data_IF_924576512391
#
_entry.id   IF_924576512391
#
_cell.length_a   1.000
_cell.length_b   1.000
_cell.length_c   1.000
_cell.angle_alpha   90.00
_cell.angle_beta   90.00
_cell.angle_gamma   90.00
#
_symmetry.space_group_name_H-M   'P 1'
#
loop_
_entity.id
_entity.type
_entity.pdbx_description
1 polymer ?
#
# COMPACT_ATOMS: atom_id res chain seq x y z
N UNK A 1 2.64 3.50 0.18
CA UNK A 1 1.76 4.54 0.06
C UNK A 1 0.83 4.22 -1.17
N UNK A 2 -0.13 5.10 -1.60
CA UNK A 2 -0.70 5.21 -2.68
C UNK A 2 -1.11 6.35 -3.08
N UNK A 3 -1.01 6.87 -4.91
CA UNK A 3 -0.94 8.08 -5.04
C UNK A 3 -1.96 8.02 -6.57
N UNK A 4 -3.03 8.82 -6.30
CA UNK A 4 -3.48 9.24 -7.63
C UNK A 4 -2.98 10.41 -8.51
N UNK A 5 -3.10 9.58 -10.33
CA UNK A 5 -1.95 10.64 -11.11
C UNK A 5 -3.12 10.90 -11.96
N UNK A 6 -3.48 11.97 -12.67
CA UNK A 6 -4.05 12.34 -13.45
C UNK A 6 -3.09 13.89 -14.45
N UNK A 7 -3.65 13.40 -16.19
CA UNK A 7 -2.81 14.31 -16.82
C UNK A 7 -1.60 15.07 -16.39
N UNK A 8 -0.52 13.95 -16.03
CA UNK A 8 0.58 14.53 -15.63
C UNK A 8 0.93 14.49 -14.20
N UNK A 9 -0.17 15.17 -13.70
CA UNK A 9 0.07 15.46 -12.05
C UNK A 9 -0.35 14.94 -10.95
N UNK A 10 0.08 14.88 -10.04
CA UNK A 10 0.03 14.46 -8.71
C UNK A 10 -1.72 15.00 -8.00
N UNK A 11 -2.58 14.36 -8.10
CA UNK A 11 -3.91 15.18 -7.79
C UNK A 11 -4.40 14.70 -6.02
N UNK A 12 -3.63 13.69 -5.79
CA UNK A 12 -3.82 12.81 -4.41
C UNK A 12 -3.09 11.90 -3.85
N UNK A 13 -2.36 12.03 -2.58
CA UNK A 13 -2.02 10.65 -1.93
C UNK A 13 -2.35 10.53 -0.76
N UNK A 14 -1.76 8.88 0.04
CA UNK A 14 -2.11 8.29 1.13
C UNK A 14 -1.84 8.90 2.26
N UNK A 15 -0.06 9.45 2.38
CA UNK A 15 0.58 9.96 3.04
C UNK A 15 0.49 11.00 3.48
N UNK A 16 -0.04 11.99 4.11
CA UNK A 16 -0.63 12.97 5.10
C UNK A 16 0.87 13.82 5.22
N UNK A 17 0.97 14.72 5.99
CA UNK A 17 1.62 15.59 7.15
C UNK A 17 2.98 14.74 7.43
N UNK A 18 2.28 13.11 7.71
CA UNK A 18 3.99 12.23 8.56
C UNK A 18 3.21 10.79 7.54
N UNK A 19 4.87 10.33 7.12
CA UNK A 19 4.18 8.94 6.96
C UNK A 19 3.31 7.94 7.70
N UNK A 20 3.09 8.51 8.74
CA UNK A 20 1.88 7.58 9.31
C UNK A 20 0.44 7.67 8.51
N UNK A 21 0.36 8.53 8.17
CA UNK A 21 -1.42 8.65 7.24
C UNK A 21 -1.19 7.47 6.49
N UNK A 22 -2.51 7.55 6.15
CA UNK A 22 -3.17 6.73 4.75
C UNK A 22 -2.87 4.92 5.32
N UNK A 23 -2.81 4.34 4.63
CA UNK A 23 -2.53 2.84 4.68
C UNK A 23 -1.59 2.34 5.96
N UNK A 24 -2.43 1.06 6.57
CA UNK A 24 -1.75 0.37 7.47
C UNK A 24 -0.65 -0.25 6.75
N UNK A 25 1.09 -0.16 7.50
CA UNK A 25 1.78 -0.24 6.97
C UNK A 25 2.65 -1.53 7.99
N UNK A 26 3.69 -1.87 7.95
CA UNK A 26 4.41 -3.02 8.99
C UNK A 26 4.47 -2.54 10.40
N UNK A 27 4.69 -1.28 10.41
CA UNK A 27 4.64 -1.15 11.93
C UNK A 27 3.80 0.12 12.62
N UNK A 28 3.28 0.77 11.09
CA UNK A 28 2.73 2.09 11.75
C UNK A 28 1.12 1.69 11.25
N UNK A 29 0.52 2.67 12.47
CA UNK A 29 -0.82 2.06 12.12
C UNK A 29 -1.67 2.69 10.95
N UNK A 30 -1.64 3.48 9.62
CA UNK A 30 -2.26 3.82 9.22
C UNK A 30 -3.12 5.12 9.82
N UNK A 31 -4.11 5.55 9.28
CA UNK A 31 -5.13 6.22 9.83
C UNK A 31 -5.88 5.99 10.42
N UNK A 32 -6.33 6.72 11.71
CA UNK A 32 -7.30 6.44 12.93
C UNK A 32 -7.66 7.25 13.22
N UNK A 33 -9.19 7.32 14.28
CA UNK A 33 -9.64 8.26 14.84
C UNK A 33 -8.83 8.90 15.81
N UNK A 34 -9.11 10.57 15.39
CA UNK A 34 -8.18 11.15 16.52
C UNK A 34 -8.26 11.21 18.12
N UNK A 35 -9.61 10.76 18.37
CA UNK A 35 -10.15 10.61 19.28
C UNK A 35 -9.29 9.07 20.02
N UNK A 36 -8.82 8.14 19.32
CA UNK A 36 -8.27 7.10 19.70
C UNK A 36 -6.94 7.33 20.68
N UNK A 37 -5.86 8.27 19.82
CA UNK A 37 -4.74 9.03 20.23
C UNK A 37 -5.41 9.96 21.85
N UNK A 38 -6.04 10.77 21.58
CA UNK A 38 -6.59 11.59 22.65
C UNK A 38 -6.75 10.62 24.03
N UNK A 39 -7.87 9.44 23.51
CA UNK A 39 -7.99 8.11 24.48
C UNK A 39 -6.36 7.65 25.66
N UNK A 40 -5.51 7.59 24.42
CA UNK A 40 -4.87 6.82 24.69
C UNK A 40 -3.79 7.86 25.62
N UNK A 41 -3.62 8.56 25.12
CA UNK A 41 -3.14 10.21 26.64
C UNK A 41 -3.87 10.32 27.67
N UNK A 42 -4.84 10.32 27.76
CA UNK A 42 -5.79 10.50 28.84
C UNK A 42 -6.03 9.31 29.84
N UNK A 43 -6.07 8.55 29.39
CA UNK A 43 -6.42 7.02 29.88
C UNK A 43 -5.98 5.84 29.96
N UNK A 44 -5.17 5.77 28.66
CA UNK A 44 -3.59 4.77 28.34
C UNK A 44 -3.09 4.90 29.28
N UNK A 45 -3.05 6.22 29.98
CA UNK A 45 -1.24 6.59 30.06
C UNK A 45 -0.08 6.59 30.08
N UNK A 46 -0.13 6.93 28.57
CA UNK A 46 0.93 6.82 27.43
C UNK A 46 1.22 8.87 27.59
N UNK A 47 2.91 8.43 27.64
CA UNK A 47 3.12 9.95 27.07
C UNK A 47 3.26 10.30 25.44
N UNK A 48 3.27 11.90 25.30
CA UNK A 48 3.78 11.67 23.80
C UNK A 48 4.55 11.08 22.73
N UNK A 49 5.66 10.78 23.86
CA UNK A 49 7.00 10.16 23.17
C UNK A 49 6.10 8.60 22.96
N UNK A 50 5.66 8.28 23.93
CA UNK A 50 5.35 6.60 23.95
C UNK A 50 4.61 6.33 23.06
N UNK A 51 3.35 7.16 22.54
CA UNK A 51 2.42 7.15 22.11
C UNK A 51 3.17 7.37 20.54
N UNK A 52 3.64 7.79 20.02
CA UNK A 52 4.72 8.38 18.73
C UNK A 52 5.13 7.07 18.13
N UNK A 53 6.05 6.57 19.65
CA UNK A 53 6.39 5.30 19.10
C UNK A 53 5.45 3.83 18.73
N UNK A 54 4.59 3.95 19.72
CA UNK A 54 3.21 3.32 19.39
C UNK A 54 2.82 3.32 18.07
N UNK A 55 2.57 4.46 17.45
CA UNK A 55 2.03 4.76 16.07
C UNK A 55 2.76 4.51 14.98
N UNK A 56 4.05 5.04 14.99
CA UNK A 56 5.32 4.77 14.14
C UNK A 56 6.09 3.30 14.27
N UNK A 57 6.06 2.43 15.60
CA UNK A 57 6.95 1.30 15.35
C UNK A 57 6.51 0.54 15.95
N UNK A 58 5.11 0.37 16.70
CA UNK A 58 4.59 -1.13 17.19
C UNK A 58 2.97 -0.94 17.10
N UNK A 59 2.69 -0.51 15.71
CA UNK A 59 1.19 -0.89 15.26
C UNK A 59 1.32 -1.76 13.83
N UNK A 60 0.21 -1.34 13.43
CA UNK A 60 0.53 -1.73 11.72
C UNK A 60 0.24 -3.33 11.71
N UNK A 61 0.91 -4.00 10.52
CA UNK A 61 0.77 -5.01 10.80
C UNK A 61 1.67 -6.32 12.18
N UNK A 62 2.76 -5.38 12.34
CA UNK A 62 3.35 -5.71 13.53
C UNK A 62 2.35 -6.05 14.56
N UNK A 63 1.11 -4.48 15.15
CA UNK A 63 0.41 -4.48 16.43
C UNK A 63 -0.62 -5.74 16.22
N UNK A 64 -1.33 -5.90 14.63
CA UNK A 64 -2.17 -6.65 14.49
C UNK A 64 -1.84 -8.45 14.90
N UNK A 65 -0.75 -8.56 14.25
CA UNK A 65 0.08 -9.82 14.30
C UNK A 65 0.38 -10.08 15.63
N UNK A 66 0.68 -9.60 16.43
CA UNK A 66 0.98 -9.78 17.50
C UNK A 66 3.04 -10.31 17.80
N UNK A 67 3.55 -10.23 15.85
CA UNK A 67 4.95 -10.52 16.25
C UNK A 67 5.60 -10.34 15.02
N UNK A 68 5.03 -10.07 14.08
CA UNK A 68 6.10 -9.12 13.09
C UNK A 68 5.77 -8.23 11.98
N UNK A 69 6.54 -7.55 11.54
CA UNK A 69 5.58 -6.55 10.40
C UNK A 69 6.21 -7.00 8.97
N UNK A 70 6.86 -8.16 8.96
CA UNK A 70 6.95 -8.38 7.44
C UNK A 70 6.01 -9.11 6.94
N UNK A 71 5.69 -8.91 5.80
CA UNK A 71 4.38 -9.78 5.08
C UNK A 71 4.84 -11.44 4.98
N UNK A 72 6.13 -11.45 4.40
CA UNK A 72 6.90 -12.50 3.87
C UNK A 72 6.74 -13.37 5.06
N UNK A 73 7.37 -12.85 6.49
CA UNK A 73 6.86 -13.71 7.74
C UNK A 73 5.62 -14.38 7.83
N UNK A 74 4.98 -13.17 7.79
CA UNK A 74 3.11 -13.61 8.13
C UNK A 74 2.89 -14.26 7.06
N UNK A 75 3.34 -14.61 5.92
CA UNK A 75 2.61 -15.50 4.89
C UNK A 75 3.18 -16.95 5.42
N UNK A 76 4.04 -16.77 5.58
CA UNK A 76 4.91 -18.22 6.33
C UNK A 76 4.29 -18.65 7.64
N UNK A 77 4.50 -18.24 8.46
CA UNK A 77 4.01 -18.24 9.75
C UNK A 77 1.78 -18.84 9.92
N UNK A 78 1.29 -18.03 9.11
CA UNK A 78 0.30 -18.61 8.14
C UNK A 78 -0.74 -18.66 9.64
N UNK A 79 -0.85 -17.96 10.77
CA UNK A 79 -1.84 -18.32 12.03
C UNK A 79 -2.88 -17.23 11.95
N UNK A 80 -3.67 -17.27 12.62
CA UNK A 80 -5.11 -16.46 12.63
C UNK A 80 -5.03 -15.19 12.80
N UNK A 81 -3.86 -14.42 13.38
CA UNK A 81 -3.56 -13.49 14.01
C UNK A 81 -2.89 -13.06 12.18
N UNK A 82 -1.44 -13.43 11.69
CA UNK A 82 -1.28 -13.21 10.38
C UNK A 82 -1.72 -13.09 9.62
N UNK A 83 -3.03 -13.95 9.48
CA UNK A 83 -4.00 -13.92 8.44
C UNK A 83 -5.01 -12.66 8.62
N UNK A 84 -5.11 -12.06 9.43
CA UNK A 84 -6.03 -10.90 9.96
C UNK A 84 -5.41 -9.93 9.83
N UNK A 85 -3.86 -9.57 10.09
CA UNK A 85 -3.42 -8.66 9.71
C UNK A 85 -3.04 -8.49 7.98
N UNK A 86 -2.79 -9.45 7.44
CA UNK A 86 -2.67 -9.42 5.92
C UNK A 86 -3.74 -8.91 5.18
N UNK A 87 -5.05 -9.37 6.21
CA UNK A 87 -6.41 -8.71 5.34
C UNK A 87 -6.85 -7.85 5.40
N UNK A 88 -6.26 -7.48 6.86
CA UNK A 88 -6.42 -5.97 7.32
C UNK A 88 -5.92 -4.73 5.66
N UNK A 89 -4.51 -5.28 6.16
CA UNK A 89 -3.46 -4.69 5.26
C UNK A 89 -4.23 -4.29 3.46
N UNK A 90 -4.69 -5.85 2.86
CA UNK A 90 -5.25 -5.86 1.62
C UNK A 90 -6.67 -5.22 1.98
N UNK A 91 -7.53 -4.98 2.96
CA UNK A 91 -8.56 -4.63 2.82
C UNK A 91 -8.21 -2.94 2.53
N UNK A 92 -7.42 -2.26 3.57
CA UNK A 92 -7.18 -1.11 3.51
C UNK A 92 -6.36 -0.50 2.21
N UNK A 93 -5.89 -0.75 1.67
CA UNK A 93 -4.84 -1.24 0.33
C UNK A 93 -6.49 -0.90 -1.09
N UNK A 94 -7.15 -1.72 -0.57
CA UNK A 94 -8.81 -1.99 -1.36
C UNK A 94 -9.34 -0.27 -1.79
N UNK A 95 -9.61 -0.26 -0.39
CA UNK A 95 -10.64 0.74 0.09
C UNK A 95 -10.02 2.09 -0.22
N UNK A 96 -8.28 2.52 -0.52
CA UNK A 96 -7.82 3.35 -0.56
C UNK A 96 -7.45 3.59 -2.31
N UNK A 97 -7.67 2.41 -2.89
CA UNK A 97 -7.85 1.98 -4.58
C UNK A 97 -9.02 3.08 -4.85
N UNK A 98 -10.68 2.30 -3.94
CA UNK A 98 -11.57 2.46 -4.61
C UNK A 98 -12.08 4.17 -4.43
N UNK A 99 -11.23 4.82 -3.13
CA UNK A 99 -11.48 6.22 -2.87
C UNK A 99 -10.95 6.55 -4.16
N UNK A 100 -9.63 6.87 -4.42
CA UNK A 100 -9.05 7.04 -5.40
C UNK A 100 -9.68 7.02 -7.40
N UNK A 101 -10.25 5.66 -7.21
CA UNK A 101 -10.88 5.31 -8.44
C UNK A 101 -11.98 6.59 -8.69
N UNK A 102 -12.78 6.76 -7.51
CA UNK A 102 -13.95 7.65 -7.27
C UNK A 102 -13.33 9.11 -7.10
N UNK A 103 -12.50 9.78 -6.99
CA UNK A 103 -11.24 10.62 -6.84
C UNK A 103 -11.45 11.15 -8.40
N UNK A 104 -10.71 10.39 -8.97
CA UNK A 104 -9.76 10.24 -10.50
C UNK A 104 -11.84 10.49 -11.46
N UNK A 105 -12.52 9.86 -10.96
CA UNK A 105 -13.22 9.82 -11.88
C UNK A 105 -13.15 8.05 -12.94
N UNK A 106 -13.00 7.24 -12.27
CA UNK A 106 -12.35 6.15 -13.26
C UNK A 106 -11.27 6.57 -13.30
N UNK A 107 -10.42 4.57 -13.37
CA UNK A 107 -8.84 4.89 -13.72
C UNK A 107 -8.75 4.22 -14.68
N UNK A 108 -7.65 4.64 -15.81
CA UNK A 108 -7.32 4.07 -16.48
C UNK A 108 -6.10 2.63 -16.58
N UNK A 109 -5.26 3.21 -15.36
CA UNK A 109 -4.27 2.12 -15.00
C UNK A 109 -3.55 2.04 -13.74
N UNK A 110 -3.51 1.23 -13.05
CA UNK A 110 -3.11 0.54 -11.84
C UNK A 110 -1.78 -0.28 -12.11
N UNK A 111 -0.78 1.10 -11.43
CA UNK A 111 0.53 0.47 -11.30
C UNK A 111 0.94 0.02 -10.15
N UNK A 112 1.82 -1.46 -9.83
CA UNK A 112 2.14 -1.57 -8.49
C UNK A 112 3.58 -1.51 -8.12
N UNK A 113 4.61 -0.64 -7.53
CA UNK A 113 5.55 -1.01 -7.32
C UNK A 113 5.87 -0.81 -5.68
N UNK A 114 7.23 -0.99 -5.18
CA UNK A 114 7.65 -1.15 -3.93
C UNK A 114 7.89 -1.98 -3.44
N UNK A 115 8.65 -2.41 -2.49
CA UNK A 115 9.08 -4.51 -2.33
C UNK A 115 7.84 -5.05 -1.83
N UNK A 116 7.09 -4.73 -0.88
CA UNK A 116 5.67 -5.89 -0.98
C UNK A 116 4.90 -5.60 -2.48
N UNK A 117 4.58 -4.69 -3.10
CA UNK A 117 3.64 -4.73 -4.01
C UNK A 117 4.71 -5.59 -5.04
N UNK A 118 5.94 -5.20 -5.35
CA UNK A 118 7.02 -5.81 -6.32
C UNK A 118 6.69 -7.77 -5.77
N UNK A 119 7.10 -8.21 -4.92
CA UNK A 119 7.35 -9.57 -4.54
C UNK A 119 7.05 -10.39 -3.73
N UNK A 120 4.99 -10.13 -3.92
CA UNK A 120 4.18 -10.73 -3.43
C UNK A 120 2.92 -10.96 -4.14
N UNK A 121 2.93 -11.45 -5.31
CA UNK A 121 2.35 -11.87 -5.75
C UNK A 121 0.56 -12.32 -5.78
N UNK A 122 0.72 -12.87 -4.04
CA UNK A 122 -0.71 -13.12 -2.99
C UNK A 122 -1.13 -12.23 -2.70
N UNK A 123 -0.45 -10.55 -2.55
CA UNK A 123 -0.92 -9.75 -1.70
C UNK A 123 -1.64 -8.64 -3.23
N UNK A 124 -0.96 -9.04 -4.31
CA UNK A 124 -1.62 -8.55 -5.34
C UNK A 124 -3.11 -8.85 -5.46
N UNK A 125 -3.01 -10.22 -5.91
CA UNK A 125 -4.44 -10.83 -5.86
C UNK A 125 -4.99 -10.93 -5.02
N UNK A 126 -4.70 -10.43 -3.36
CA UNK A 126 -5.86 -10.25 -2.81
C UNK A 126 -6.20 -8.68 -2.75
N UNK A 127 -5.52 -7.94 -2.65
CA UNK A 127 -6.48 -6.49 -3.00
C UNK A 127 -7.30 -5.91 -4.64
N UNK A 128 -7.04 -6.59 -5.49
CA UNK A 128 -7.14 -6.99 -6.74
C UNK A 128 -8.49 -7.96 -6.72
N UNK A 129 -9.16 -8.83 -5.67
CA UNK A 129 -10.24 -10.03 -6.00
C UNK A 129 -11.40 -9.40 -6.28
N UNK A 130 -12.41 -10.11 -7.21
CA UNK A 130 -13.57 -9.51 -6.96
C UNK A 130 -13.66 -8.17 -7.58
N UNK A 131 -12.99 -7.81 -8.68
CA UNK A 131 -13.41 -5.99 -9.31
C UNK A 131 -13.48 -6.21 -10.47
N UNK A 132 -13.56 -7.87 -11.48
CA UNK A 132 -14.01 -7.91 -12.65
C UNK A 132 -15.27 -6.82 -12.65
N UNK A 133 -16.13 -6.76 -12.27
CA UNK A 133 -17.46 -5.69 -12.17
C UNK A 133 -17.20 -4.34 -12.25
N UNK A 134 -15.89 -4.10 -11.47
CA UNK A 134 -15.06 -2.65 -12.09
C UNK A 134 -14.27 -2.18 -13.06
N UNK A 135 -13.92 -3.56 -13.85
CA UNK A 135 -13.35 -3.37 -15.23
C UNK A 135 -12.16 -3.38 -14.89
N UNK A 136 -11.72 -4.51 -13.48
CA UNK A 136 -10.48 -4.39 -13.21
C UNK A 136 -10.30 -6.31 -12.97
N UNK A 137 -9.24 -6.60 -14.13
CA UNK A 137 -9.05 -7.93 -13.86
C UNK A 137 -8.11 -8.92 -14.12
N UNK A 138 -7.41 -9.24 -13.03
CA UNK A 138 -6.12 -9.48 -12.99
C UNK A 138 -5.50 -11.19 -13.45
N UNK A 139 -4.98 -11.25 -14.79
CA UNK A 139 -4.34 -12.38 -14.90
C UNK A 139 -3.48 -13.33 -14.15
N UNK A 140 -3.70 -14.52 -13.17
CA UNK A 140 -3.20 -15.27 -12.54
C UNK A 140 -1.92 -15.38 -12.69
N UNK A 141 -1.87 -15.67 -14.40
CA UNK A 141 -0.17 -16.69 -14.91
C UNK A 141 0.75 -15.48 -14.78
N UNK A 142 -0.27 -14.22 -15.19
CA UNK A 142 1.19 -13.16 -15.57
C UNK A 142 1.48 -12.41 -13.83
N UNK A 143 0.40 -12.60 -12.90
CA UNK A 143 0.66 -12.16 -11.85
C UNK A 143 1.99 -12.66 -10.96
N UNK A 144 1.79 -14.26 -11.30
CA UNK A 144 2.70 -15.23 -10.30
C UNK A 144 4.19 -15.44 -10.70
N UNK A 145 4.60 -14.76 -12.30
CA UNK A 145 5.74 -14.95 -12.74
C UNK A 145 6.30 -13.04 -12.77
N UNK A 146 5.60 -12.61 -12.60
CA UNK A 146 6.23 -11.49 -12.74
C UNK A 146 7.16 -10.82 -11.86
N UNK A 147 7.98 -10.45 -12.29
CA UNK A 147 9.54 -10.00 -11.67
C UNK A 147 10.00 -8.11 -11.71
N UNK A 148 9.68 -8.17 -13.48
CA UNK A 148 10.11 -6.93 -13.69
C UNK A 148 8.37 -5.82 -14.11
N UNK A 149 9.13 -4.84 -15.00
CA UNK A 149 8.13 -4.16 -15.65
C UNK A 149 7.31 -4.87 -16.54
N UNK A 150 6.05 -5.14 -16.43
CA UNK A 150 5.14 -6.32 -17.21
C UNK A 150 3.53 -5.83 -16.84
N UNK A 151 2.72 -6.20 -17.83
CA UNK A 151 1.73 -6.34 -17.13
C UNK A 151 1.06 -7.36 -16.89
N UNK A 152 0.15 -7.12 -15.80
CA UNK A 152 -0.78 -8.15 -15.08
C UNK A 152 -2.30 -8.75 -15.05
N UNK A 153 -2.36 -7.69 -16.24
CA UNK A 153 -4.06 -8.06 -16.27
C UNK A 153 -4.25 -9.01 -17.58
N UNK A 154 -5.52 -9.03 -17.70
CA UNK A 154 -6.27 -10.19 -19.24
C UNK A 154 -6.58 -9.47 -19.96
N UNK A 155 -6.47 -10.04 -20.84
CA UNK A 155 -6.87 -8.84 -22.11
C UNK A 155 -8.67 -8.88 -22.06
N UNK A 156 -9.16 -8.84 -21.13
CA UNK A 156 -10.51 -8.53 -21.14
C UNK A 156 -10.39 -7.01 -20.03
N UNK A 157 -9.56 -6.95 -19.28
CA UNK A 157 -9.55 -6.20 -18.68
C UNK A 157 -9.85 -4.46 -19.04
N UNK A 158 -10.76 -3.77 -18.28
CA UNK A 158 -10.82 -2.36 -19.13
C UNK A 158 -9.74 -1.53 -18.01
N UNK A 159 -9.19 -1.99 -16.96
CA UNK A 159 -7.66 -1.35 -16.56
C UNK A 159 -6.88 -1.88 -16.46
N UNK A 160 -5.98 -1.15 -17.07
CA UNK A 160 -4.59 -1.49 -17.08
C UNK A 160 -4.07 -1.82 -16.11
N UNK A 161 -3.20 -3.00 -16.00
CA UNK A 161 -2.87 -3.26 -14.41
C UNK A 161 -0.93 -3.63 -14.76
N UNK A 162 0.19 -3.09 -14.49
CA UNK A 162 1.71 -3.46 -14.17
C UNK A 162 2.05 -3.54 -12.84
N UNK A 163 2.74 -4.90 -12.93
CA UNK A 163 4.14 -4.53 -12.06
C UNK A 163 5.79 -3.80 -12.81
N UNK A 164 5.47 -2.29 -11.73
CA UNK A 164 6.80 -1.37 -12.49
C UNK A 164 7.62 -1.47 -11.27
N UNK A 165 8.85 -2.22 -10.86
CA UNK A 165 9.74 -2.21 -10.23
C UNK A 165 10.20 -0.64 -9.70
N UNK A 166 10.43 0.08 -8.97
CA UNK A 166 10.92 1.26 -8.15
C UNK A 166 12.40 1.08 -8.08
N UNK A 167 13.28 1.88 -8.09
CA UNK A 167 14.57 2.50 -8.04
C UNK A 167 14.75 3.63 -7.69
N UNK A 168 14.67 3.98 -6.45
CA UNK A 168 14.79 5.37 -6.46
C UNK A 168 16.01 6.28 -6.10
N UNK A 169 17.16 5.32 -6.09
CA UNK A 169 18.25 5.98 -6.42
C UNK A 169 18.79 6.42 -7.71
N UNK A 170 17.73 5.27 -8.80
CA UNK A 170 18.44 6.01 -9.91
C UNK A 170 17.74 6.94 -10.44
N UNK A 171 16.64 6.96 -10.14
CA UNK A 171 15.93 8.18 -10.37
C UNK A 171 16.25 9.73 -9.72
N UNK A 172 16.92 9.59 -8.86
CA UNK A 172 17.76 10.76 -7.86
C UNK A 172 18.56 11.21 -8.38
N UNK A 173 19.34 9.95 -9.20
CA UNK A 173 20.30 10.56 -9.85
C UNK A 173 20.17 11.08 -11.46
N UNK A 174 19.10 10.94 -11.83
CA UNK A 174 18.45 10.92 -13.52
C UNK A 174 18.41 12.67 -12.84
N UNK A 175 17.33 13.21 -11.62
CA UNK A 175 17.26 14.05 -11.89
C UNK A 175 18.01 15.62 -10.94
N UNK A 176 19.37 14.36 -10.55
CA UNK A 176 20.35 15.17 -10.31
C UNK A 176 21.27 15.86 -11.49
N UNK A 177 21.43 15.15 -12.38
CA UNK A 177 21.99 15.42 -14.19
C UNK A 177 21.30 15.99 -14.42
N UNK A 178 19.63 16.40 -14.65
CA UNK A 178 19.29 17.16 -15.23
C UNK A 178 19.09 18.34 -14.33
N UNK A 179 19.19 18.74 -13.75
CA UNK A 179 20.28 19.95 -12.98
C UNK A 179 21.09 20.45 -12.99
N UNK A 180 22.10 19.90 -13.28
CA UNK A 180 23.78 20.67 -13.46
C UNK A 180 23.61 20.56 -14.89
N UNK A 181 22.82 19.85 -16.12
CA UNK A 181 22.93 20.24 -17.51
C UNK A 181 22.12 21.21 -17.60
N UNK A 182 20.91 22.40 -16.87
CA UNK A 182 20.28 23.47 -17.01
C UNK A 182 21.04 24.30 -16.61
#
# INVERSE_FOLDING_TARGET
SMTAWKEGQVIDTSMGFSPVDGMTMATRSGSLDPMVVLHLLTKGHHTVDSLATLLQRQSGLKGLSGTSGDIRELLKTGSADSKLAIDHFCYQARKQLGAYCFALGGVDTISFGGGIAENQPAIRQRILSDLDQFGISLCPDRNMVAQESQPLHTESSKVALFLNPVDEMAEMVSQFLKIQDS
#
